data_IF_189939084219
#
_entry.id   IF_189939084219
#
_cell.length_a   1.000
_cell.length_b   1.000
_cell.length_c   1.000
_cell.angle_alpha   90.00
_cell.angle_beta   90.00
_cell.angle_gamma   90.00
#
_symmetry.space_group_name_H-M   'P 1'
#
loop_
_entity.id
_entity.type
_entity.pdbx_description
1 polymer ?
#
# COMPACT_ATOMS: atom_id res chain seq x y z
N UNK A 1 -1.18 22.86 7.10
CA UNK A 1 -0.31 22.09 5.91
C UNK A 1 -0.85 20.52 6.89
N UNK A 2 -0.69 19.35 6.68
CA UNK A 2 -0.64 18.07 7.10
C UNK A 2 0.63 17.80 7.11
N UNK A 3 1.13 17.18 8.18
CA UNK A 3 2.81 17.07 8.35
C UNK A 3 3.14 15.87 7.40
N UNK A 4 4.22 15.72 6.75
CA UNK A 4 4.21 14.69 5.88
C UNK A 4 4.90 13.64 6.80
N UNK A 5 4.28 12.99 7.55
CA UNK A 5 4.77 12.29 8.76
C UNK A 5 3.72 10.52 9.52
N UNK A 6 2.73 11.35 9.07
CA UNK A 6 0.96 10.36 9.68
C UNK A 6 -0.02 10.32 8.58
N UNK A 7 0.32 9.71 7.54
CA UNK A 7 -0.92 9.28 6.90
C UNK A 7 -2.05 8.19 7.56
N UNK A 8 -2.69 9.00 7.82
CA UNK A 8 -3.92 7.72 8.14
C UNK A 8 -4.30 7.10 6.98
N UNK A 9 -4.70 5.78 6.23
CA UNK A 9 -5.26 5.74 4.99
C UNK A 9 -6.49 6.44 4.79
N UNK A 10 -6.99 7.24 5.22
CA UNK A 10 -8.30 8.33 5.33
C UNK A 10 -7.70 9.73 5.07
N UNK A 11 -6.46 9.97 4.75
CA UNK A 11 -5.73 11.14 4.39
C UNK A 11 -5.13 10.87 3.00
N UNK A 12 -4.93 9.40 2.60
CA UNK A 12 -4.89 9.14 1.00
C UNK A 12 -5.98 9.83 0.14
N UNK A 13 -5.67 10.16 -0.90
CA UNK A 13 -6.54 10.70 -2.08
C UNK A 13 -7.11 9.07 -2.94
N UNK A 14 -8.32 9.32 -3.70
CA UNK A 14 -8.68 8.06 -4.51
C UNK A 14 -7.85 7.39 -4.95
N UNK A 15 -7.07 5.78 -4.85
CA UNK A 15 -5.93 5.25 -5.43
C UNK A 15 -4.79 5.20 -4.86
N UNK A 16 -4.78 5.86 -4.00
CA UNK A 16 -3.41 6.54 -3.02
C UNK A 16 -3.45 5.08 -1.29
N UNK A 17 -2.76 5.04 -1.48
CA UNK A 17 -2.69 3.91 0.23
C UNK A 17 -1.63 4.54 0.57
N UNK A 18 -1.67 4.47 2.56
CA UNK A 18 -0.21 4.67 3.07
C UNK A 18 0.16 3.87 3.82
N UNK A 19 1.74 4.16 2.84
CA UNK A 19 2.60 2.99 2.74
C UNK A 19 4.25 3.38 4.09
N UNK A 20 4.45 3.04 4.81
CA UNK A 20 5.59 3.24 5.78
C UNK A 20 7.00 2.54 4.53
N UNK A 21 7.76 3.75 4.24
CA UNK A 21 9.04 3.35 3.77
C UNK A 21 10.12 4.64 4.77
N UNK A 22 10.93 3.19 4.78
CA UNK A 22 12.03 3.94 5.44
C UNK A 22 11.73 4.45 6.88
N UNK A 23 10.25 4.00 7.82
CA UNK A 23 10.11 4.61 9.09
C UNK A 23 9.12 6.21 8.79
N UNK A 24 8.85 6.64 7.67
CA UNK A 24 7.99 7.24 7.31
C UNK A 24 7.04 7.32 6.85
N UNK A 25 5.96 7.39 6.68
CA UNK A 25 4.50 7.35 6.12
C UNK A 25 4.23 8.19 5.14
N UNK A 26 3.80 7.52 3.90
CA UNK A 26 3.60 8.04 2.52
C UNK A 26 2.38 7.63 2.07
N UNK A 27 1.51 8.70 1.40
CA UNK A 27 0.40 8.31 0.41
C UNK A 27 1.25 7.50 -1.25
N UNK A 28 1.29 6.45 -0.74
CA UNK A 28 1.51 5.98 -2.61
C UNK A 28 0.46 5.43 -3.85
N UNK A 29 1.08 5.09 -4.66
CA UNK A 29 -0.19 4.97 -5.69
C UNK A 29 -0.16 3.07 -5.40
N UNK A 30 -1.22 2.71 -5.74
CA UNK A 30 -2.41 1.43 -5.17
C UNK A 30 -1.15 0.18 -6.21
N UNK A 31 -0.94 -0.46 -6.33
CA UNK A 31 0.25 -1.59 -6.75
C UNK A 31 -1.04 -2.36 -8.43
N UNK A 32 -0.18 -1.84 -9.09
CA UNK A 32 -1.07 -1.91 -10.83
C UNK A 32 -0.22 -3.43 -10.84
N UNK A 33 -1.13 -4.14 -11.87
CA UNK A 33 -1.23 -5.26 -12.39
C UNK A 33 0.23 -5.73 -12.77
N UNK A 34 0.22 -7.09 -12.20
CA UNK A 34 2.01 -7.47 -12.18
C UNK A 34 3.18 -6.96 -11.18
N UNK A 35 3.07 -5.69 -10.73
CA UNK A 35 3.57 -5.41 -9.56
C UNK A 35 3.67 -6.11 -8.15
N UNK A 36 4.58 -6.01 -7.53
CA UNK A 36 4.44 -6.29 -5.84
C UNK A 36 3.26 -5.42 -5.06
N UNK A 37 3.00 -6.59 -4.33
CA UNK A 37 1.83 -5.82 -3.39
C UNK A 37 2.28 -6.48 -2.14
N UNK A 38 1.03 -6.04 -1.54
CA UNK A 38 0.57 -6.59 0.14
C UNK A 38 -0.98 -6.79 0.39
N UNK A 39 -1.19 -8.50 0.57
CA UNK A 39 -2.54 -8.67 1.01
C UNK A 39 -3.42 -7.97 2.06
N UNK A 40 -2.44 -7.74 3.03
CA UNK A 40 -2.55 -7.56 4.32
C UNK A 40 -1.68 -5.84 4.87
N UNK A 41 -2.59 -5.00 5.06
CA UNK A 41 -2.16 -4.13 5.77
C UNK A 41 -1.08 -4.39 7.10
N UNK A 42 0.22 -3.82 7.63
CA UNK A 42 0.70 -4.34 8.35
C UNK A 42 0.21 -4.06 10.07
N UNK A 43 1.16 -3.54 10.89
CA UNK A 43 0.44 -3.40 11.90
C UNK A 43 0.32 -2.31 12.29
N UNK A 44 -1.09 -1.69 12.60
CA UNK A 44 -1.66 -0.10 12.62
C UNK A 44 -2.13 -0.27 11.42
N UNK A 45 -2.76 -0.83 10.34
CA UNK A 45 -3.53 -0.58 9.40
C UNK A 45 -2.42 0.52 8.31
N UNK A 46 -1.18 0.29 8.27
CA UNK A 46 -0.12 0.88 7.18
C UNK A 46 0.54 -0.07 6.45
N UNK A 47 0.43 -0.41 5.19
CA UNK A 47 1.80 -0.94 4.58
C UNK A 47 2.76 -1.27 4.69
N UNK A 48 3.79 -1.42 4.89
CA UNK A 48 5.17 -1.93 4.89
C UNK A 48 5.99 -1.62 3.77
N UNK A 49 6.62 -1.05 3.10
CA UNK A 49 7.49 -0.40 1.97
C UNK A 49 6.66 -1.08 0.08
N UNK A 50 5.27 -1.61 0.70
CA UNK A 50 4.58 -2.23 -0.60
C UNK A 50 3.02 -2.01 -0.40
N UNK A 51 2.42 -1.42 -1.39
CA UNK A 51 1.02 -1.15 -1.20
C UNK A 51 0.01 -2.60 -1.52
N UNK A 52 -1.29 -2.14 -1.33
CA UNK A 52 -1.85 -3.20 -2.13
C UNK A 52 -2.36 -2.95 -3.12
N UNK A 53 -2.98 -3.90 -4.23
CA UNK A 53 -3.80 -4.05 -5.40
C UNK A 53 -4.57 -2.77 -5.42
N UNK A 54 -4.34 -1.72 -6.34
CA UNK A 54 -5.95 -1.03 -7.23
C UNK A 54 -6.75 -2.09 -7.26
N UNK A 55 -8.03 -0.73 -6.70
CA UNK A 55 -9.65 -1.79 -7.12
C UNK A 55 -10.09 -2.49 -7.79
N UNK A 56 -9.56 -3.08 -8.64
CA UNK A 56 -9.76 -4.02 -9.73
C UNK A 56 -8.79 -5.24 -9.35
N UNK A 57 -7.67 -5.01 -8.69
CA UNK A 57 -6.76 -6.73 -8.96
C UNK A 57 -6.90 -7.15 -7.54
N UNK A 58 -6.08 -8.15 -7.54
CA UNK A 58 -5.85 -9.19 -6.63
C UNK A 58 -4.86 -9.25 -5.94
N UNK A 59 -4.19 -9.28 -5.08
CA UNK A 59 -3.23 -9.34 -4.50
C UNK A 59 -2.79 -11.04 -4.56
N UNK A 60 -2.39 -12.02 -5.32
CA UNK A 60 -1.56 -12.95 -5.34
C UNK A 60 -0.83 -13.51 -5.25
N UNK A 61 -1.07 -14.16 -3.24
CA UNK A 61 -0.16 -14.52 -2.32
C UNK A 61 0.21 -16.06 -2.77
N UNK A 62 0.02 -16.66 -3.73
CA UNK A 62 0.68 -18.19 -4.28
C UNK A 62 1.61 -18.58 -4.44
N UNK A 63 2.69 -17.02 -4.59
CA UNK A 63 4.03 -17.01 -5.15
C UNK A 63 4.96 -16.51 -3.89
N UNK A 64 6.16 -16.82 -3.64
CA UNK A 64 6.96 -15.91 -3.03
C UNK A 64 7.48 -14.66 -2.82
N UNK A 65 6.77 -13.88 -4.20
CA UNK A 65 6.52 -12.89 -4.39
C UNK A 65 5.19 -12.42 -4.79
N UNK A 66 4.32 -11.91 -3.64
CA UNK A 66 3.17 -11.68 -3.96
C UNK A 66 3.14 -10.58 -4.68
N UNK A 67 1.73 -10.70 -6.35
CA UNK A 67 1.38 -9.52 -7.20
C UNK A 67 0.16 -9.55 -7.57
N UNK A 68 -0.15 -8.09 -8.01
CA UNK A 68 -1.45 -7.91 -8.26
C UNK A 68 -1.18 -8.58 -9.47
N UNK A 69 -3.14 -9.32 -9.60
CA UNK A 69 -3.31 -9.89 -11.12
C UNK A 69 -4.70 -10.02 -10.88
#
# INVERSE_FOLDING_TARGET
AVNAGDCPEVACTDGKHCVRVLGSTNCVHAAKSKHACSAEPGRGGVYDMVPPCDSGLKCDTSKTIHVCR
#
